data_IF_048988964939
#
_entry.id   IF_048988964939
#
_cell.length_a   1.000
_cell.length_b   1.000
_cell.length_c   1.000
_cell.angle_alpha   90.00
_cell.angle_beta   90.00
_cell.angle_gamma   90.00
#
_symmetry.space_group_name_H-M   'P 1'
#
loop_
_entity.id
_entity.type
_entity.pdbx_description
1 polymer ?
#
# COMPACT_ATOMS: atom_id res chain seq x y z
N UNK A 1 -1.57 6.09 21.61
CA UNK A 1 -2.18 5.55 20.30
C UNK A 1 -1.19 5.57 19.30
N UNK A 2 -1.84 4.34 18.22
CA UNK A 2 -0.77 4.26 17.28
C UNK A 2 -1.18 4.47 15.77
N UNK A 3 -0.19 5.05 15.31
CA UNK A 3 -0.11 5.31 13.98
C UNK A 3 0.82 4.04 12.95
N UNK A 4 0.02 4.02 12.20
CA UNK A 4 0.52 2.65 10.92
C UNK A 4 0.68 3.44 10.13
N UNK A 5 2.22 3.18 9.08
CA UNK A 5 2.31 3.59 8.20
C UNK A 5 2.49 2.27 7.16
N UNK A 6 2.00 2.18 5.97
CA UNK A 6 2.20 1.15 5.02
C UNK A 6 2.29 1.43 3.29
N UNK A 7 3.63 1.53 3.06
CA UNK A 7 4.22 1.62 1.30
C UNK A 7 3.76 0.36 0.59
N UNK A 8 2.92 0.43 0.37
CA UNK A 8 2.50 -1.08 -0.57
C UNK A 8 3.76 -1.33 -1.55
N UNK A 9 4.30 -2.44 -1.61
CA UNK A 9 5.23 -2.69 -2.69
C UNK A 9 4.60 -3.11 -4.11
N UNK A 10 5.40 -2.81 -4.88
CA UNK A 10 5.40 -3.05 -6.34
C UNK A 10 5.46 -4.65 -6.63
N UNK A 11 5.19 -5.01 -7.89
CA UNK A 11 5.42 -6.04 -8.41
C UNK A 11 6.61 -7.25 -7.64
N UNK A 12 6.86 -7.96 -6.73
CA UNK A 12 7.89 -8.75 -6.30
C UNK A 12 8.79 -7.96 -5.47
N UNK A 13 8.67 -6.86 -4.95
CA UNK A 13 9.03 -6.10 -3.79
C UNK A 13 8.50 -6.34 -2.59
N UNK A 14 8.51 -6.56 -1.79
CA UNK A 14 8.13 -6.43 -0.09
C UNK A 14 7.40 -4.87 0.02
N UNK A 15 6.40 -4.81 0.76
CA UNK A 15 5.60 -3.77 1.78
C UNK A 15 6.75 -3.17 2.67
N UNK A 16 6.56 -1.98 2.31
CA UNK A 16 7.36 -1.40 3.66
C UNK A 16 6.61 -0.84 4.77
N UNK A 17 6.72 -1.05 6.15
CA UNK A 17 5.84 -1.06 7.29
C UNK A 17 6.56 -0.44 8.64
N UNK A 18 5.41 0.53 9.22
CA UNK A 18 6.25 1.52 10.49
C UNK A 18 5.07 1.80 11.18
N UNK A 19 5.61 1.05 12.46
CA UNK A 19 4.53 1.51 13.61
C UNK A 19 5.54 2.51 14.34
N UNK A 20 4.25 3.89 14.93
CA UNK A 20 4.63 4.75 15.33
C UNK A 20 3.65 4.94 16.93
N UNK A 21 4.38 5.41 17.75
CA UNK A 21 2.89 5.83 19.21
C UNK A 21 3.13 7.43 19.43
N UNK A 22 2.20 7.78 19.55
CA UNK A 22 1.85 9.12 19.91
C UNK A 22 1.87 8.58 21.68
N UNK A 23 2.96 9.76 22.09
CA UNK A 23 3.48 9.47 23.92
C UNK A 23 4.29 10.89 23.66
N UNK A 24 3.36 11.61 25.24
CA UNK A 24 4.30 12.77 25.46
C UNK A 24 4.23 13.66 24.33
N UNK A 25 3.59 14.10 23.29
CA UNK A 25 3.19 15.13 22.40
C UNK A 25 4.49 14.39 21.45
N UNK A 26 4.95 13.65 21.26
CA UNK A 26 5.90 13.27 20.29
C UNK A 26 5.32 11.87 19.51
N UNK A 27 5.95 11.69 18.18
CA UNK A 27 5.69 10.17 17.44
C UNK A 27 7.05 9.33 18.14
N UNK A 28 6.59 8.45 18.90
CA UNK A 28 8.00 7.92 18.75
C UNK A 28 7.97 5.90 17.87
N UNK A 29 9.38 5.83 17.30
CA UNK A 29 9.32 4.48 16.24
C UNK A 29 9.26 3.71 17.83
N UNK A 30 7.84 2.39 17.17
CA UNK A 30 8.00 0.89 18.04
C UNK A 30 8.10 -0.11 17.00
N UNK A 31 8.22 0.09 15.80
CA UNK A 31 8.54 -1.19 14.81
C UNK A 31 8.67 -0.60 13.67
N UNK A 32 10.21 -1.17 12.39
CA UNK A 32 10.30 -1.30 11.33
C UNK A 32 10.32 -2.58 10.29
N UNK A 33 9.54 -3.02 9.49
CA UNK A 33 9.39 -4.04 8.81
C UNK A 33 9.43 -4.12 7.53
N UNK A 34 9.56 -5.48 6.88
CA UNK A 34 9.04 -5.02 5.02
C UNK A 34 8.27 -6.62 5.57
N UNK A 35 7.18 -6.48 4.40
CA UNK A 35 6.33 -8.17 4.34
C UNK A 35 6.38 -7.97 2.91
N UNK A 36 6.33 -9.01 2.37
CA UNK A 36 5.65 -9.05 1.22
C UNK A 36 4.64 -9.96 0.83
N UNK A 37 3.89 -10.53 1.55
CA UNK A 37 2.31 -10.90 1.30
C UNK A 37 1.39 -10.16 2.17
N UNK A 38 0.17 -9.45 1.68
CA UNK A 38 -0.83 -9.28 2.57
C UNK A 38 -1.16 -9.93 3.40
N UNK A 39 -0.99 -11.34 3.54
CA UNK A 39 -1.42 -12.02 5.11
C UNK A 39 -0.53 -11.63 6.24
N UNK A 40 0.88 -11.71 5.79
CA UNK A 40 1.75 -11.17 6.96
C UNK A 40 2.05 -9.36 7.50
N UNK A 41 1.36 -8.81 6.22
CA UNK A 41 0.78 -7.53 6.74
C UNK A 41 -0.52 -7.51 7.73
N UNK A 42 -1.22 -7.93 7.72
CA UNK A 42 -2.13 -8.20 8.36
C UNK A 42 -2.11 -8.73 9.40
N UNK A 43 -1.15 -9.83 9.34
CA UNK A 43 -0.57 -10.31 10.96
C UNK A 43 0.50 -9.67 12.13
N UNK A 44 0.77 -8.79 11.02
CA UNK A 44 1.41 -7.61 11.65
C UNK A 44 0.80 -6.52 12.25
N UNK A 45 -0.25 -5.99 11.38
CA UNK A 45 -1.27 -5.14 12.51
C UNK A 45 -1.60 -5.52 13.46
N UNK A 46 -2.03 -6.79 13.45
CA UNK A 46 -2.82 -7.78 14.81
C UNK A 46 -2.20 -7.73 15.30
N UNK A 47 -0.63 -7.96 15.51
CA UNK A 47 0.35 -7.70 16.43
C UNK A 47 0.66 -6.70 17.18
N UNK A 48 0.55 -5.31 16.48
CA UNK A 48 1.09 -3.98 16.58
C UNK A 48 -0.17 -3.72 17.43
N UNK A 49 -1.68 -3.57 17.16
CA UNK A 49 -2.52 -2.84 17.91
C UNK A 49 -3.24 -4.21 18.48
N UNK A 50 -3.66 -4.01 19.91
CA UNK A 50 -4.79 -4.80 20.24
C UNK A 50 -6.14 -4.42 20.00
N UNK A 51 -7.59 -5.11 19.55
CA UNK A 51 -8.50 -5.06 19.35
C UNK A 51 -9.07 -3.68 19.68
N UNK A 52 -9.14 -3.38 21.49
CA UNK A 52 -9.96 -1.98 21.73
C UNK A 52 -8.98 -0.38 21.70
N UNK A 53 -7.65 -0.63 21.17
CA UNK A 53 -7.01 0.26 21.42
C UNK A 53 -6.96 0.96 19.80
N UNK A 54 -7.35 2.55 20.11
CA UNK A 54 -7.14 3.09 18.86
C UNK A 54 -5.72 3.06 18.16
N UNK A 55 -6.24 2.91 16.30
CA UNK A 55 -4.99 3.34 15.84
C UNK A 55 -5.90 4.09 14.23
N UNK A 56 -4.76 4.73 14.04
CA UNK A 56 -4.33 5.21 12.23
C UNK A 56 -4.12 4.30 11.41
N UNK A 57 -4.05 3.36 10.49
CA UNK A 57 -3.14 2.83 9.54
C UNK A 57 -3.42 4.34 8.21
N UNK A 58 -2.21 4.87 7.65
CA UNK A 58 -2.03 5.33 6.64
C UNK A 58 -1.12 4.38 5.61
N UNK A 59 -1.87 4.00 4.40
CA UNK A 59 -1.16 2.83 3.16
C UNK A 59 -1.14 4.41 2.36
N UNK A 60 0.11 4.19 1.63
CA UNK A 60 0.36 4.73 0.36
C UNK A 60 0.73 2.94 -0.97
N UNK A 61 -0.89 3.24 -1.52
CA UNK A 61 -0.52 2.34 -2.71
C UNK A 61 -1.05 3.35 -3.99
N UNK A 62 -1.14 2.54 -5.35
CA UNK A 62 -1.79 3.16 -6.49
C UNK A 62 -3.38 2.77 -6.16
N UNK A 63 -3.96 3.68 -6.42
CA UNK A 63 -5.72 3.21 -6.42
C UNK A 63 -5.98 2.34 -7.33
N UNK A 64 -6.38 0.93 -6.90
CA UNK A 64 -7.29 0.20 -7.98
C UNK A 64 -8.25 1.16 -8.24
N UNK A 65 -8.81 1.43 -9.52
CA UNK A 65 -9.60 1.90 -9.93
C UNK A 65 -10.26 0.41 -10.70
N UNK A 66 -11.00 -0.18 -10.03
CA UNK A 66 -11.78 -1.43 -11.05
C UNK A 66 -12.69 -0.76 -12.05
N UNK A 67 -12.18 -1.09 -13.34
CA UNK A 67 -13.28 -0.68 -13.99
C UNK A 67 -13.96 -2.17 -14.87
N UNK A 68 -15.90 -2.21 -14.08
CA UNK A 68 -16.22 -3.58 -14.17
C UNK A 68 -16.75 -3.71 -15.63
N UNK A 69 -16.79 -2.70 -16.37
CA UNK A 69 -17.01 -3.17 -17.79
C UNK A 69 -15.81 -3.20 -18.90
N UNK A 70 -14.81 -3.35 -18.11
CA UNK A 70 -13.23 -3.43 -18.93
C UNK A 70 -12.47 -2.36 -19.36
N UNK A 71 -12.09 -2.11 -20.46
CA UNK A 71 -10.92 -0.77 -20.23
C UNK A 71 -11.94 0.35 -20.84
N UNK A 72 -11.54 1.79 -20.20
CA UNK A 72 -12.58 2.83 -20.47
C UNK A 72 -12.22 3.44 -21.81
N UNK A 73 -13.12 4.48 -22.22
CA UNK A 73 -12.51 4.74 -23.90
C UNK A 73 -11.42 5.31 -23.67
N UNK A 74 -11.12 5.98 -22.75
CA UNK A 74 -9.65 7.12 -23.18
C UNK A 74 -8.46 5.92 -22.87
N UNK A 75 -8.73 4.71 -22.48
CA UNK A 75 -7.60 4.01 -22.75
C UNK A 75 -7.55 3.12 -23.92
N UNK A 76 -8.62 2.42 -24.19
CA UNK A 76 -8.89 1.94 -25.98
C UNK A 76 -8.55 2.94 -26.87
N UNK A 77 -9.10 4.28 -27.05
CA UNK A 77 -8.37 4.85 -27.72
C UNK A 77 -7.02 5.59 -27.72
N UNK A 78 -6.17 5.49 -26.28
CA UNK A 78 -4.91 5.73 -26.04
C UNK A 78 -4.50 4.88 -27.02
N UNK A 79 -4.80 3.50 -27.11
CA UNK A 79 -4.00 1.96 -27.36
C UNK A 79 -4.11 2.03 -28.90
N UNK A 80 -5.25 2.36 -29.75
CA UNK A 80 -5.74 2.69 -31.06
C UNK A 80 -4.80 3.45 -31.46
N UNK A 81 -4.07 4.78 -30.94
CA UNK A 81 -3.66 6.17 -31.35
C UNK A 81 -2.48 6.15 -31.19
N UNK A 82 -2.08 5.11 -29.49
CA UNK A 82 -0.20 5.21 -29.40
C UNK A 82 0.00 3.67 -29.20
N UNK A 83 -0.23 2.90 -30.11
CA UNK A 83 0.07 1.13 -29.47
C UNK A 83 1.54 1.15 -29.46
N UNK A 84 1.60 0.40 -28.76
CA UNK A 84 3.33 0.39 -28.48
C UNK A 84 4.00 -0.43 -29.27
N UNK A 85 5.29 0.20 -29.59
CA UNK A 85 5.43 -0.21 -30.91
C UNK A 85 6.89 -1.37 -30.67
N UNK A 86 6.80 -2.33 -29.86
CA UNK A 86 8.17 -2.91 -29.43
C UNK A 86 9.52 -3.07 -30.68
N UNK A 87 8.92 -2.95 -31.82
CA UNK A 87 10.30 -3.11 -32.60
C UNK A 87 11.37 -2.50 -32.81
N UNK A 88 12.13 -1.79 -31.57
CA UNK A 88 13.34 -1.59 -31.85
C UNK A 88 13.89 -1.46 -30.86
N UNK A 89 14.54 -2.75 -30.53
CA UNK A 89 16.50 -2.44 -29.66
C UNK A 89 16.51 -3.92 -30.93
#
# INVERSE_FOLDING_TARGET
>A
MKFIGIDLGWKSQPSGLCCLEWIDGQLQLLDLDRKEAIADILSWIDQSVQPDEPAIIAVDAPTLIPNATGSRLPDKLSHKYFPYNSSSF
#
